data_IF_124060124748
#
_entry.id   IF_124060124748
#
_cell.length_a   1.000
_cell.length_b   1.000
_cell.length_c   1.000
_cell.angle_alpha   90.00
_cell.angle_beta   90.00
_cell.angle_gamma   90.00
#
_symmetry.space_group_name_H-M   'P 1'
#
loop_
_entity.id
_entity.type
_entity.pdbx_description
1 polymer ?
#
# COMPACT_ATOMS: atom_id res chain seq x y z
N UNK A 1 1.49 0.33 25.48
CA UNK A 1 0.22 -0.84 24.65
C UNK A 1 0.21 0.66 22.80
N UNK A 2 0.57 0.03 22.08
CA UNK A 2 1.03 1.44 20.78
C UNK A 2 -0.89 0.38 20.35
N UNK A 3 -2.04 1.98 20.33
CA UNK A 3 -3.16 2.35 20.31
C UNK A 3 -3.16 1.11 18.85
N UNK A 4 -3.81 0.01 18.48
CA UNK A 4 -4.69 -0.67 17.61
C UNK A 4 -5.69 -0.20 17.22
N UNK A 5 -5.46 1.58 16.48
CA UNK A 5 -6.56 1.90 15.50
C UNK A 5 -6.25 2.12 13.89
N UNK A 6 -5.61 1.12 13.29
CA UNK A 6 -5.75 1.77 11.93
C UNK A 6 -6.65 0.70 11.21
N UNK A 7 -7.67 0.46 11.34
CA UNK A 7 -9.61 0.21 10.97
C UNK A 7 -9.61 0.93 10.35
N UNK A 8 -9.37 1.67 9.58
CA UNK A 8 -10.22 2.43 8.46
C UNK A 8 -9.27 2.87 7.09
N UNK A 9 -8.55 1.73 7.00
CA UNK A 9 -7.87 1.82 5.44
C UNK A 9 -8.82 0.60 4.52
N UNK A 10 -9.82 1.19 4.20
CA UNK A 10 -10.71 1.00 2.86
C UNK A 10 -10.64 -0.32 2.23
N UNK A 11 -11.61 -1.18 1.92
CA UNK A 11 -11.41 -2.84 1.04
C UNK A 11 -11.18 -2.46 -0.21
N UNK A 12 -10.39 -1.52 -0.76
CA UNK A 12 -9.99 -1.05 -1.82
C UNK A 12 -8.46 -0.74 -2.11
N UNK A 13 -7.24 -1.27 -2.69
CA UNK A 13 -6.22 -0.88 -3.44
C UNK A 13 -6.45 0.31 -3.73
N UNK A 14 -6.04 1.28 -3.59
CA UNK A 14 -5.61 2.75 -4.54
C UNK A 14 -4.51 2.53 -5.39
N UNK A 15 -4.93 1.95 -7.20
CA UNK A 15 -3.80 2.03 -7.94
C UNK A 15 -2.58 3.00 -7.66
N UNK A 16 -3.25 3.83 -7.12
CA UNK A 16 -1.97 4.61 -6.97
C UNK A 16 -1.08 4.78 -5.89
N UNK A 17 -1.23 3.69 -5.23
CA UNK A 17 -0.16 3.27 -4.34
C UNK A 17 1.16 3.33 -4.81
N UNK A 18 1.44 1.67 -5.81
CA UNK A 18 2.18 1.33 -6.78
C UNK A 18 2.88 2.36 -7.18
N UNK A 19 2.53 3.69 -7.88
CA UNK A 19 2.59 4.67 -8.63
C UNK A 19 3.20 5.37 -7.52
N UNK A 20 2.80 6.23 -6.77
CA UNK A 20 3.38 7.06 -6.15
C UNK A 20 4.66 6.33 -5.05
N UNK A 21 4.67 5.13 -4.86
CA UNK A 21 5.74 4.15 -4.25
C UNK A 21 7.01 4.41 -4.93
N UNK A 22 6.75 4.51 -6.25
CA UNK A 22 7.57 4.45 -7.44
C UNK A 22 8.30 5.52 -7.50
N UNK A 23 7.57 6.63 -8.25
CA UNK A 23 8.09 8.15 -7.90
C UNK A 23 8.28 8.30 -7.06
N UNK A 24 8.24 8.34 -5.74
CA UNK A 24 8.74 8.76 -3.99
C UNK A 24 10.30 7.51 -4.13
N UNK A 25 10.66 6.95 -5.45
CA UNK A 25 11.93 5.78 -5.07
C UNK A 25 12.21 5.16 -3.74
N UNK A 26 10.60 4.79 -3.56
CA UNK A 26 10.86 3.82 -2.13
C UNK A 26 10.99 2.34 -2.64
N UNK A 27 10.80 1.71 -4.08
CA UNK A 27 10.47 1.07 -4.65
C UNK A 27 10.62 0.68 -6.04
N UNK A 28 10.74 -0.19 -6.54
CA UNK A 28 10.79 -0.30 -8.32
C UNK A 28 9.44 -0.75 -8.43
N UNK A 29 9.37 -0.20 -9.73
CA UNK A 29 8.29 -0.72 -10.80
C UNK A 29 7.92 -2.36 -10.52
N UNK A 30 9.43 -3.27 -10.47
CA UNK A 30 9.48 -4.61 -10.65
C UNK A 30 8.72 -4.93 -9.07
N UNK A 31 9.10 -4.23 -8.04
CA UNK A 31 9.00 -5.28 -7.04
C UNK A 31 7.48 -4.49 -6.61
N UNK A 32 6.96 -3.76 -6.93
CA UNK A 32 5.70 -3.12 -7.00
C UNK A 32 4.84 -4.49 -7.89
N UNK A 33 5.05 -4.74 -9.21
CA UNK A 33 4.77 -6.23 -9.71
C UNK A 33 4.51 -7.11 -8.81
N UNK A 34 6.18 -7.81 -8.15
CA UNK A 34 5.85 -8.66 -7.69
C UNK A 34 4.74 -9.09 -6.45
N UNK A 35 4.74 -7.70 -5.86
CA UNK A 35 3.76 -7.60 -4.55
C UNK A 35 2.23 -7.52 -5.26
N UNK A 36 2.14 -7.27 -6.47
CA UNK A 36 0.90 -6.79 -7.15
C UNK A 36 0.51 -8.79 -7.49
N UNK A 37 1.58 -9.65 -8.07
CA UNK A 37 1.49 -10.97 -8.14
C UNK A 37 0.93 -11.59 -6.68
N UNK A 38 1.65 -11.49 -5.31
CA UNK A 38 1.90 -12.44 -4.62
C UNK A 38 0.63 -11.63 -3.86
N UNK A 39 -0.08 -10.45 -3.57
CA UNK A 39 -1.27 -10.45 -3.15
C UNK A 39 -2.77 -10.54 -4.26
N UNK A 40 -2.21 -11.21 -5.72
CA UNK A 40 -3.45 -12.01 -6.68
C UNK A 40 -3.61 -13.36 -6.25
N UNK A 41 -2.65 -14.05 -6.25
CA UNK A 41 -2.12 -15.15 -5.52
C UNK A 41 -2.73 -15.83 -3.95
N UNK A 42 -2.73 -14.73 -3.07
CA UNK A 42 -2.95 -14.70 -1.70
C UNK A 42 -4.88 -15.12 -2.21
N UNK A 43 -5.22 -13.80 -2.70
CA UNK A 43 -6.37 -13.91 -2.92
C UNK A 43 -6.81 -15.24 -3.41
N UNK A 44 -6.69 -16.08 -4.54
CA UNK A 44 -6.61 -17.81 -4.91
C UNK A 44 -6.33 -18.26 -4.04
N UNK A 45 -5.55 -18.12 -2.95
CA UNK A 45 -5.44 -18.94 -1.93
C UNK A 45 -6.49 -19.03 -1.12
N UNK A 46 -7.38 -18.22 -0.38
CA UNK A 46 -7.96 -17.93 0.28
C UNK A 46 -7.41 -17.29 1.73
N UNK A 47 -6.40 -17.16 1.67
CA UNK A 47 -5.45 -15.90 2.68
C UNK A 47 -6.33 -15.01 3.38
N UNK A 48 -6.29 -14.46 4.00
CA UNK A 48 -6.64 -13.17 4.70
C UNK A 48 -5.82 -12.15 3.67
N UNK A 49 -6.66 -11.21 2.94
CA UNK A 49 -6.47 -10.35 2.30
C UNK A 49 -5.56 -9.13 2.81
N UNK A 50 -4.58 -9.15 2.25
CA UNK A 50 -3.29 -8.11 2.53
C UNK A 50 -3.20 -7.38 1.67
N UNK A 51 -2.98 -5.92 1.64
CA UNK A 51 -2.68 -4.47 1.19
C UNK A 51 -1.60 -4.39 0.57
N UNK A 52 -1.08 -3.87 -0.61
CA UNK A 52 0.06 -4.11 -1.09
C UNK A 52 1.01 -3.59 -0.32
N UNK A 53 0.24 -1.94 0.51
CA UNK A 53 1.50 -1.86 1.62
C UNK A 53 2.38 -2.67 2.33
N UNK A 54 1.31 -3.48 2.77
CA UNK A 54 1.47 -4.10 3.51
C UNK A 54 2.50 -6.04 3.62
N UNK A 55 2.41 -6.05 2.07
CA UNK A 55 3.20 -7.02 1.42
C UNK A 55 4.34 -6.25 1.27
N UNK A 56 4.49 -4.93 0.67
CA UNK A 56 5.64 -4.13 0.83
C UNK A 56 6.97 -4.28 1.79
N UNK A 57 5.91 -4.06 2.78
CA UNK A 57 6.60 -3.83 4.04
C UNK A 57 7.24 -4.95 4.56
N UNK A 58 6.19 -6.06 4.37
CA UNK A 58 6.41 -7.86 4.71
C UNK A 58 7.78 -8.00 4.18
N UNK A 59 8.04 -7.45 2.85
CA UNK A 59 8.96 -7.69 2.15
C UNK A 59 10.60 -7.11 2.40
N UNK A 60 10.44 -6.24 3.56
CA UNK A 60 11.34 -5.27 3.58
C UNK A 60 11.56 -4.05 2.38
N UNK A 61 10.90 -3.93 1.36
CA UNK A 61 10.99 -3.09 0.36
C UNK A 61 10.77 -1.66 1.00
N UNK A 62 9.61 -1.95 1.97
CA UNK A 62 9.15 -0.56 2.42
C UNK A 62 9.53 -0.24 3.81
N UNK A 63 9.78 0.75 4.17
CA UNK A 63 9.48 0.97 5.95
C UNK A 63 8.29 0.97 6.69
N UNK A 64 7.78 1.38 7.76
CA UNK A 64 6.24 1.70 8.30
C UNK A 64 6.49 3.08 7.42
N UNK A 65 7.38 4.19 8.16
CA UNK A 65 7.11 5.76 7.87
C UNK A 65 7.41 5.85 6.59
N UNK A 66 7.75 5.27 4.98
CA UNK A 66 7.40 5.08 3.43
C UNK A 66 5.93 4.88 3.48
N UNK A 67 5.58 3.94 3.40
CA UNK A 67 4.09 3.43 3.58
C UNK A 67 2.90 4.39 4.46
N UNK A 68 3.34 4.95 5.07
CA UNK A 68 2.30 6.22 5.72
C UNK A 68 2.33 6.99 4.69
N UNK A 69 3.63 7.54 4.33
CA UNK A 69 3.68 8.89 3.59
C UNK A 69 3.37 8.25 1.73
N UNK A 70 2.87 7.69 1.44
CA UNK A 70 2.43 6.94 0.51
C UNK A 70 0.93 7.20 0.79
N UNK A 71 0.31 7.04 2.03
CA UNK A 71 -1.12 6.75 2.21
C UNK A 71 -1.47 8.10 2.40
N UNK A 72 -0.55 9.36 3.13
CA UNK A 72 -0.74 10.44 3.49
C UNK A 72 -1.30 10.98 2.15
N UNK A 73 -0.11 10.89 1.09
CA UNK A 73 -0.43 11.46 -0.31
C UNK A 73 -1.64 11.48 -1.17
N UNK A 74 -2.21 9.78 -0.93
CA UNK A 74 -2.98 9.88 -1.54
C UNK A 74 -4.51 10.28 -0.90
N UNK A 75 -4.56 10.03 0.39
CA UNK A 75 -5.48 10.77 0.94
C UNK A 75 -6.12 12.42 0.87
N UNK A 76 -4.48 13.14 0.62
CA UNK A 76 -4.62 14.34 0.51
C UNK A 76 -5.20 14.76 -0.86
N UNK A 77 -4.70 14.00 -1.95
CA UNK A 77 -5.49 13.77 -3.04
C UNK A 77 -6.59 14.05 -3.18
N UNK A 78 -7.55 13.00 -2.58
CA UNK A 78 -8.72 13.15 -2.64
C UNK A 78 -9.56 14.46 -2.20
N UNK A 79 -8.86 14.96 -0.93
CA UNK A 79 -9.40 15.92 -0.55
C UNK A 79 -9.31 17.16 -1.39
N UNK A 80 -8.62 17.80 -2.51
CA UNK A 80 -8.37 18.58 -3.13
C UNK A 80 -9.11 18.12 -4.57
N UNK A 81 -9.43 17.12 -4.81
CA UNK A 81 -10.32 17.11 -5.99
C UNK A 81 -12.00 16.93 -5.37
N UNK A 82 -12.43 17.06 -4.10
CA UNK A 82 -13.69 17.40 -3.75
C UNK A 82 -13.91 18.74 -3.28
N UNK A 83 -13.47 19.38 -3.84
CA UNK A 83 -13.33 21.08 -3.39
C UNK A 83 -13.09 21.79 -4.59
#
# INVERSE_FOLDING_TARGET
MPNDNTNKLSKKNDPRFGQIAVEKNFVTSEQVKQALLEQVEDNFAQKPHRQLGRILLEKGWMNDQQVEAVLVEISLSELFRAS
#
